data_IF_565085862416
#
_entry.id   IF_565085862416
#
_cell.length_a   1.000
_cell.length_b   1.000
_cell.length_c   1.000
_cell.angle_alpha   90.00
_cell.angle_beta   90.00
_cell.angle_gamma   90.00
#
_symmetry.space_group_name_H-M   'P 1'
#
loop_
_entity.id
_entity.type
_entity.pdbx_description
1 polymer ?
#
# COMPACT_ATOMS: atom_id res chain seq x y z
N UNK A 1 3.29 -12.15 9.72
CA UNK A 1 2.87 -11.33 8.54
C UNK A 1 4.50 -10.63 8.77
N UNK A 2 5.99 -11.58 7.08
CA UNK A 2 6.57 -10.53 7.50
C UNK A 2 6.51 -9.37 6.37
N UNK A 3 7.98 -8.95 5.69
CA UNK A 3 7.71 -7.08 4.95
C UNK A 3 7.99 -8.17 4.02
N UNK A 4 8.37 -9.67 3.53
CA UNK A 4 7.88 -9.69 2.18
C UNK A 4 6.69 -10.00 1.84
N UNK A 5 5.94 -11.04 2.97
CA UNK A 5 4.69 -11.17 2.54
C UNK A 5 3.69 -10.14 2.39
N UNK A 6 4.23 -9.19 3.35
CA UNK A 6 3.38 -7.83 3.09
C UNK A 6 3.46 -7.13 1.79
N UNK A 7 4.67 -7.05 1.39
CA UNK A 7 4.64 -6.29 0.33
C UNK A 7 4.22 -7.15 -1.15
N UNK A 8 3.81 -8.53 -0.74
CA UNK A 8 3.04 -9.23 -1.83
C UNK A 8 1.72 -9.19 -1.67
N UNK A 9 0.91 -9.05 -0.51
CA UNK A 9 -0.21 -8.84 -0.45
C UNK A 9 -0.86 -7.63 -0.71
N UNK A 10 0.38 -6.29 -0.37
CA UNK A 10 0.00 -5.11 -1.29
C UNK A 10 0.19 -4.89 -2.98
N UNK A 11 1.06 -5.76 -3.45
CA UNK A 11 1.05 -5.62 -5.01
C UNK A 11 -0.25 -6.18 -5.52
N UNK A 12 -0.61 -7.46 -4.94
CA UNK A 12 -1.74 -7.90 -4.96
C UNK A 12 -2.93 -7.29 -5.48
N UNK A 13 -2.85 -6.66 -3.54
CA UNK A 13 -4.58 -5.73 -4.03
C UNK A 13 -4.07 -4.65 -4.68
N UNK A 14 -3.06 -4.48 -5.08
CA UNK A 14 -3.57 -2.79 -6.01
C UNK A 14 -3.54 -3.38 -7.21
N UNK A 15 -3.10 -4.72 -8.10
CA UNK A 15 -3.11 -4.85 -9.27
C UNK A 15 -4.73 -5.28 -8.92
N UNK A 16 -5.16 -6.31 -7.90
CA UNK A 16 -6.44 -6.73 -8.01
C UNK A 16 -7.86 -5.50 -8.21
N UNK A 17 -7.90 -4.30 -6.89
CA UNK A 17 -8.43 -3.64 -6.87
C UNK A 17 -8.30 -2.53 -7.59
N UNK A 18 -7.15 -1.99 -8.02
CA UNK A 18 -7.13 -0.51 -8.57
C UNK A 18 -6.53 -1.06 -10.14
N UNK A 19 -5.96 -1.92 -10.50
CA UNK A 19 -5.84 -2.44 -11.84
C UNK A 19 -4.72 -1.21 -11.93
N UNK A 20 -3.56 -1.75 -11.17
CA UNK A 20 -2.49 -0.65 -11.60
C UNK A 20 -1.66 -1.37 -10.60
N UNK A 21 0.07 -1.37 -11.10
CA UNK A 21 0.95 -1.78 -9.73
C UNK A 21 1.12 -1.05 -8.92
N UNK A 22 1.89 -1.66 -7.97
CA UNK A 22 2.24 -1.45 -6.59
C UNK A 22 3.84 -1.82 -6.95
N UNK A 23 4.70 -0.66 -7.29
CA UNK A 23 6.03 -0.29 -7.70
C UNK A 23 6.82 -0.03 -6.47
N UNK A 24 6.72 0.56 -5.42
CA UNK A 24 7.30 1.12 -4.10
C UNK A 24 7.42 -0.57 -3.24
N UNK A 25 7.77 0.13 -2.14
CA UNK A 25 8.13 -0.51 -0.49
C UNK A 25 7.09 -0.09 0.20
N UNK A 26 6.69 -0.84 0.89
CA UNK A 26 5.67 -1.44 1.36
C UNK A 26 6.97 -1.57 3.46
N UNK A 27 6.36 -1.18 3.90
CA UNK A 27 7.78 -1.19 5.14
C UNK A 27 6.34 -1.38 6.74
N UNK A 28 6.85 -2.29 7.69
CA UNK A 28 6.15 -2.60 8.92
C UNK A 28 6.73 -1.58 9.83
N UNK A 29 5.39 -0.39 10.30
CA UNK A 29 6.00 -0.29 12.10
C UNK A 29 5.30 -0.79 12.96
N UNK A 30 6.80 -0.47 13.93
CA UNK A 30 6.22 -1.12 14.95
C UNK A 30 6.16 -0.43 16.18
N UNK A 31 5.76 0.86 15.94
CA UNK A 31 5.78 2.35 16.74
C UNK A 31 4.78 2.93 16.84
N UNK A 32 3.83 2.49 15.71
CA UNK A 32 2.62 3.14 14.86
C UNK A 32 1.81 2.79 16.28
N UNK A 33 1.32 3.79 16.66
CA UNK A 33 0.04 3.78 17.77
C UNK A 33 -1.49 3.90 17.49
N UNK A 34 -1.79 4.70 16.58
CA UNK A 34 -2.73 5.83 16.36
C UNK A 34 -3.30 5.46 14.97
N UNK A 35 -2.90 5.14 14.18
CA UNK A 35 -3.10 4.71 12.57
C UNK A 35 -2.91 3.23 12.54
N UNK A 36 -3.73 3.10 11.45
CA UNK A 36 -3.21 1.68 10.58
C UNK A 36 -2.76 1.61 9.90
N UNK A 37 -2.18 2.97 9.21
CA UNK A 37 -1.27 2.64 7.91
C UNK A 37 -1.03 4.30 6.97
N UNK A 38 0.46 4.32 6.63
CA UNK A 38 0.30 5.74 6.18
C UNK A 38 1.06 5.74 4.76
N UNK A 39 1.10 6.47 4.05
CA UNK A 39 1.55 6.55 2.40
C UNK A 39 3.05 7.91 2.87
N UNK A 40 3.50 8.07 2.29
CA UNK A 40 4.62 8.96 2.30
C UNK A 40 4.87 9.45 0.73
N UNK A 41 5.07 10.63 0.65
CA UNK A 41 4.82 11.23 -0.75
C UNK A 41 6.28 11.41 -0.81
N UNK A 42 7.08 11.59 -0.02
CA UNK A 42 9.00 11.95 -1.24
C UNK A 42 9.19 10.59 -1.44
N UNK A 43 9.20 9.21 -1.00
CA UNK A 43 9.76 8.67 -1.78
C UNK A 43 8.38 6.76 -2.18
N UNK A 44 7.23 7.73 -1.96
CA UNK A 44 5.86 6.38 -2.57
C UNK A 44 5.80 5.23 -1.44
N UNK A 45 6.45 5.38 -0.55
CA UNK A 45 6.39 3.90 0.46
C UNK A 45 5.40 3.84 0.92
N UNK A 46 4.68 2.89 1.37
CA UNK A 46 3.69 2.66 2.46
C UNK A 46 4.35 2.36 3.67
N UNK A 47 3.78 2.63 5.06
CA UNK A 47 3.90 2.18 6.06
C UNK A 47 2.75 1.18 6.83
N UNK A 48 2.32 -0.10 7.08
CA UNK A 48 1.63 -0.44 8.18
C UNK A 48 1.70 -0.67 9.34
N UNK A 49 0.75 -0.42 10.54
CA UNK A 49 1.08 -0.57 11.61
C UNK A 49 1.46 -2.38 11.67
N UNK A 50 2.01 -2.53 12.74
CA UNK A 50 2.36 -3.87 12.56
C UNK A 50 1.30 -4.77 13.83
N UNK A 51 0.43 -3.95 14.81
CA UNK A 51 -0.71 -4.32 15.41
C UNK A 51 -1.59 -4.92 14.13
N UNK A 52 -1.57 -4.83 12.89
CA UNK A 52 -2.93 -5.39 12.17
C UNK A 52 -2.30 -6.49 11.46
N UNK A 53 -1.20 -7.48 11.41
CA UNK A 53 -0.15 -7.98 10.70
C UNK A 53 -0.82 -9.64 11.23
N UNK A 54 -1.67 -9.58 12.49
CA UNK A 54 -2.19 -10.88 12.97
C UNK A 54 -3.44 -11.50 12.23
N UNK A 55 -3.22 -12.73 12.03
CA UNK A 55 -4.97 -13.43 11.21
C UNK A 55 -6.27 -12.71 11.48
N UNK A 56 -6.12 -12.61 12.78
CA UNK A 56 -7.42 -11.87 13.37
C UNK A 56 -7.86 -10.90 13.13
N UNK A 57 -7.11 -9.79 12.33
CA UNK A 57 -7.42 -8.83 11.68
C UNK A 57 -7.50 -8.59 9.90
N UNK A 58 -7.58 -10.24 9.12
CA UNK A 58 -6.61 -9.91 8.36
C UNK A 58 -7.93 -8.67 7.16
N UNK A 59 -8.93 -8.63 7.39
CA UNK A 59 -9.90 -7.98 6.77
C UNK A 59 -9.81 -6.68 7.03
N UNK A 60 -9.18 -6.25 8.24
CA UNK A 60 -9.24 -5.12 8.60
C UNK A 60 -7.84 -4.10 7.84
N UNK A 61 -7.06 -4.99 7.72
CA UNK A 61 -5.37 -4.84 7.12
C UNK A 61 -5.99 -4.87 5.60
N UNK A 62 -6.70 -5.61 5.38
CA UNK A 62 -6.96 -5.03 3.53
C UNK A 62 -7.67 -3.92 3.38
N UNK A 63 -8.70 -3.35 4.45
CA UNK A 63 -8.97 -2.09 4.08
C UNK A 63 -8.05 -0.85 4.44
N UNK A 64 -6.85 -0.88 5.43
CA UNK A 64 -5.72 -0.20 5.53
C UNK A 64 -5.08 -0.18 4.52
N UNK A 65 -4.84 -1.45 3.66
CA UNK A 65 -4.14 -0.96 2.44
C UNK A 65 -4.54 -0.28 1.31
N UNK A 66 -6.00 -0.78 1.21
CA UNK A 66 -6.55 -0.31 0.00
C UNK A 66 -6.90 1.30 0.17
N UNK A 67 -6.69 1.53 1.52
CA UNK A 67 -7.11 2.87 1.65
C UNK A 67 -5.70 3.51 1.04
N UNK A 68 -4.80 3.43 1.86
CA UNK A 68 -3.01 3.74 1.59
C UNK A 68 -3.29 3.81 0.28
N UNK A 69 -3.30 2.85 -0.43
CA UNK A 69 -3.41 2.41 -2.04
C UNK A 69 -3.88 3.86 -2.54
N UNK A 70 -5.11 4.46 -2.30
CA UNK A 70 -5.92 5.38 -2.68
C UNK A 70 -5.10 6.10 -2.92
N UNK A 71 -4.45 6.95 -1.82
CA UNK A 71 -3.43 7.88 -1.36
C UNK A 71 -2.27 7.59 -2.52
N UNK A 72 -1.72 6.72 -2.74
CA UNK A 72 -0.71 6.55 -3.63
C UNK A 72 -0.79 6.41 -5.05
N UNK A 73 -1.88 5.95 -5.76
CA UNK A 73 -2.49 6.06 -6.90
C UNK A 73 -2.81 7.03 -7.53
N UNK A 74 -3.61 7.95 -6.32
CA UNK A 74 -3.96 9.59 -6.65
C UNK A 74 -2.61 10.04 -6.65
N UNK A 75 -2.10 10.33 -5.55
CA UNK A 75 -0.29 10.82 -5.56
C UNK A 75 0.22 10.70 -7.03
N UNK A 76 0.27 9.31 -7.49
CA UNK A 76 1.12 9.79 -8.62
C UNK A 76 0.76 9.73 -9.79
N UNK A 77 -0.89 9.58 -10.08
CA UNK A 77 -1.59 10.34 -11.22
C UNK A 77 -1.19 11.81 -11.09
N UNK A 78 -1.35 12.60 -9.83
CA UNK A 78 -1.04 14.02 -9.41
C UNK A 78 0.30 14.24 -9.94
N UNK A 79 0.98 13.65 -10.29
CA UNK A 79 2.45 13.79 -10.53
C UNK A 79 2.35 13.45 -12.08
N UNK A 80 1.99 12.81 -13.25
CA UNK A 80 1.77 12.59 -14.17
C UNK A 80 1.95 11.04 -14.48
N UNK A 81 1.82 10.18 -13.39
CA UNK A 81 2.34 8.79 -14.07
C UNK A 81 0.93 8.04 -14.74
N UNK A 82 1.06 7.43 -15.50
CA UNK A 82 -0.11 6.66 -15.74
C UNK A 82 0.40 5.20 -15.63
N UNK A 83 -0.61 4.12 -15.21
CA UNK A 83 -0.37 2.96 -15.25
C UNK A 83 0.11 2.30 -16.52
N UNK A 84 -0.58 2.66 -17.51
CA UNK A 84 -0.53 2.62 -18.75
C UNK A 84 -0.21 3.61 -19.68
N UNK A 85 0.64 2.75 -20.48
CA UNK A 85 0.99 3.50 -21.31
C UNK A 85 1.52 3.07 -22.75
N UNK A 86 0.13 2.90 -23.46
CA UNK A 86 -0.30 2.18 -24.36
C UNK A 86 0.70 2.79 -25.93
N UNK A 87 0.39 4.08 -26.20
CA UNK A 87 0.55 4.93 -27.14
C UNK A 87 1.66 5.49 -27.07
N UNK A 88 1.90 6.01 -26.04
CA UNK A 88 2.42 6.95 -25.50
C UNK A 88 3.95 7.10 -26.01
#
# INVERSE_FOLDING_TARGET
MNENELQNLVEEISLKYFDRPFKHRVKINRRMTTTGGRYHLDDHHLEINAHFLVPQYHDYLVGIIKHELTHYHLHLLSLGYRHRDPTR
#
